data_IF_183554170293
#
_entry.id   IF_183554170293
#
_cell.length_a   1.000
_cell.length_b   1.000
_cell.length_c   1.000
_cell.angle_alpha   90.00
_cell.angle_beta   90.00
_cell.angle_gamma   90.00
#
_symmetry.space_group_name_H-M   'P 1'
#
loop_
_entity.id
_entity.type
_entity.pdbx_description
1 polymer ?
#
# COMPACT_ATOMS: atom_id res chain seq x y z
N UNK A 1 4.45 23.05 41.16
CA UNK A 1 3.99 22.06 40.59
C UNK A 1 4.55 22.41 39.18
N UNK A 2 5.48 21.37 38.60
CA UNK A 2 6.20 21.16 37.56
C UNK A 2 5.32 20.20 36.30
N UNK A 3 5.18 20.96 35.08
CA UNK A 3 4.72 20.15 33.75
C UNK A 3 5.52 21.32 32.89
N UNK A 4 6.95 20.15 32.59
CA UNK A 4 8.12 20.27 31.60
C UNK A 4 7.37 20.72 30.14
N UNK A 5 7.90 21.56 29.61
CA UNK A 5 7.24 22.10 28.09
C UNK A 5 8.04 20.95 27.22
N UNK A 6 7.51 20.21 26.25
CA UNK A 6 7.85 19.23 25.31
C UNK A 6 7.65 20.19 23.92
N UNK A 7 9.01 20.53 23.66
CA UNK A 7 9.02 21.13 22.33
C UNK A 7 9.65 19.99 21.17
N UNK A 8 8.76 19.58 20.28
CA UNK A 8 9.23 19.06 19.46
C UNK A 8 9.21 20.00 17.61
N UNK A 9 11.33 20.10 17.87
CA UNK A 9 11.15 20.30 16.94
C UNK A 9 11.72 19.13 15.59
N UNK A 10 11.25 19.32 14.44
CA UNK A 10 11.41 18.93 13.53
C UNK A 10 11.84 19.28 13.05
N UNK A 11 13.24 19.53 12.72
CA UNK A 11 14.16 19.85 11.55
C UNK A 11 14.40 18.82 10.62
N UNK A 12 13.62 19.14 9.16
CA UNK A 12 13.67 18.65 8.26
C UNK A 12 14.35 19.28 7.53
N UNK A 13 15.49 19.52 7.82
CA UNK A 13 16.28 20.53 6.21
C UNK A 13 16.99 19.00 4.97
N UNK A 14 16.49 19.04 4.60
CA UNK A 14 17.61 18.44 2.95
C UNK A 14 16.76 18.76 1.90
N UNK A 15 17.42 20.27 1.21
CA UNK A 15 16.95 20.57 0.41
C UNK A 15 19.05 20.15 -0.33
N UNK A 16 18.07 18.95 -1.62
CA UNK A 16 19.38 18.91 -2.36
C UNK A 16 18.39 17.61 -3.72
N UNK A 17 18.60 18.41 -4.42
CA UNK A 17 18.63 17.54 -5.93
C UNK A 17 17.25 16.89 -6.60
N UNK A 18 16.57 17.42 -7.74
CA UNK A 18 16.06 16.91 -8.41
C UNK A 18 16.69 15.65 -9.10
N UNK A 19 16.91 14.67 -8.21
CA UNK A 19 16.70 13.58 -8.88
C UNK A 19 15.73 12.66 -9.56
N UNK A 20 14.67 12.52 -11.00
CA UNK A 20 14.20 11.48 -10.61
C UNK A 20 14.12 10.75 -10.04
N UNK A 21 13.71 10.04 -8.52
CA UNK A 21 14.14 8.90 -7.67
C UNK A 21 12.90 7.72 -8.41
N UNK A 22 14.07 6.72 -8.97
CA UNK A 22 13.06 5.47 -8.96
C UNK A 22 12.86 5.17 -7.86
N UNK A 23 10.91 5.45 -7.83
CA UNK A 23 10.64 5.01 -6.75
C UNK A 23 8.75 4.01 -7.67
N UNK A 24 8.88 2.88 -6.35
CA UNK A 24 7.34 2.23 -6.39
C UNK A 24 6.46 2.57 -5.18
N UNK A 25 5.55 3.09 -5.83
CA UNK A 25 4.45 3.32 -4.66
C UNK A 25 3.67 2.14 -4.68
N UNK A 26 3.15 1.78 -3.29
CA UNK A 26 2.26 1.01 -3.05
C UNK A 26 1.49 1.35 -1.92
N UNK A 27 0.04 0.81 -2.28
CA UNK A 27 -0.66 1.14 -1.44
C UNK A 27 -1.90 0.60 -1.12
N UNK A 28 -2.74 0.32 0.17
CA UNK A 28 -3.88 -0.14 0.43
C UNK A 28 -4.56 0.67 1.17
N UNK A 29 -6.26 0.79 0.90
CA UNK A 29 -7.25 2.02 1.22
C UNK A 29 -8.19 1.13 1.11
N UNK A 30 -8.41 1.37 2.25
CA UNK A 30 -10.32 1.11 2.70
C UNK A 30 -10.99 1.75 1.51
N UNK A 31 -12.39 1.34 1.01
CA UNK A 31 -13.07 2.40 0.46
C UNK A 31 -13.68 3.82 1.11
N UNK A 32 -13.55 5.00 0.24
CA UNK A 32 -13.18 5.78 0.39
C UNK A 32 -14.82 6.10 0.29
N UNK A 33 -15.71 6.35 1.49
CA UNK A 33 -17.17 6.42 0.99
C UNK A 33 -18.23 5.33 0.42
N UNK A 34 -19.14 5.24 1.57
CA UNK A 34 -20.66 4.16 1.67
C UNK A 34 -20.97 2.90 1.42
N UNK A 35 -19.87 2.30 0.16
CA UNK A 35 -19.29 1.10 0.06
C UNK A 35 -18.51 0.23 1.18
N UNK A 36 -19.20 -0.43 1.75
CA UNK A 36 -19.28 -1.20 3.03
C UNK A 36 -18.25 -2.91 2.37
N UNK A 37 -17.47 -3.01 2.76
CA UNK A 37 -16.81 -4.49 2.44
C UNK A 37 -15.90 -4.18 0.77
N UNK A 38 -15.12 -3.13 0.87
CA UNK A 38 -14.33 -3.03 -0.37
C UNK A 38 -12.51 -2.58 0.36
N UNK A 39 -11.87 -3.19 -0.16
CA UNK A 39 -10.51 -2.12 -0.12
C UNK A 39 -9.71 -1.94 -1.41
N UNK A 40 -9.37 -1.35 -1.93
CA UNK A 40 -8.69 -0.38 -3.04
C UNK A 40 -6.95 -0.76 -2.86
N UNK A 41 -6.23 -1.58 -3.33
CA UNK A 41 -4.88 -1.95 -3.65
C UNK A 41 -4.39 -1.50 -4.81
N UNK A 42 -3.14 -0.81 -4.43
CA UNK A 42 -2.71 -0.08 -5.91
C UNK A 42 -1.05 0.14 -5.86
N UNK A 43 -0.52 0.74 -7.09
CA UNK A 43 1.05 0.17 -7.25
C UNK A 43 1.12 1.63 -8.37
N UNK A 44 1.91 2.80 -8.13
CA UNK A 44 2.79 3.42 -8.66
C UNK A 44 4.20 3.49 -9.21
N UNK A 45 4.69 3.59 -10.16
CA UNK A 45 6.14 3.19 -10.65
C UNK A 45 6.34 4.46 -11.35
N UNK A 46 7.51 5.35 -10.76
CA UNK A 46 8.18 6.26 -11.06
C UNK A 46 9.67 5.69 -11.94
N UNK A 47 9.55 4.08 -12.13
CA UNK A 47 10.88 3.65 -12.79
C UNK A 47 10.84 3.92 -14.38
N UNK A 48 12.08 3.43 -15.07
CA UNK A 48 12.04 4.12 -16.28
C UNK A 48 12.13 3.40 -17.59
N UNK A 49 11.75 2.01 -16.92
CA UNK A 49 11.03 0.78 -17.74
C UNK A 49 9.87 -0.10 -16.82
N UNK A 50 8.88 -0.53 -17.51
CA UNK A 50 8.19 -1.48 -16.77
C UNK A 50 8.36 -2.66 -16.04
N UNK A 51 8.27 -2.14 -14.83
CA UNK A 51 8.32 -3.39 -14.02
C UNK A 51 6.96 -4.49 -13.79
N UNK A 52 7.41 -5.46 -13.37
CA UNK A 52 6.16 -6.60 -13.24
C UNK A 52 6.36 -6.88 -11.66
N UNK A 53 5.01 -7.36 -11.13
CA UNK A 53 4.85 -7.45 -9.91
C UNK A 53 4.22 -8.21 -9.50
N UNK A 54 4.08 -9.32 -8.40
CA UNK A 54 3.62 -9.88 -8.11
C UNK A 54 2.24 -9.25 -6.71
N UNK A 55 0.91 -9.32 -6.42
CA UNK A 55 0.51 -9.01 -5.62
C UNK A 55 -0.04 -10.17 -4.54
N UNK A 56 0.22 -9.51 -3.33
CA UNK A 56 -0.83 -11.04 -2.72
C UNK A 56 -1.50 -10.04 -1.89
N UNK A 57 -2.44 -10.27 -1.31
CA UNK A 57 -3.86 -9.61 -0.08
C UNK A 57 -4.01 -10.81 0.71
N UNK A 58 -3.94 -10.53 1.81
CA UNK A 58 -4.61 -11.41 3.10
C UNK A 58 -5.58 -10.81 3.87
N UNK A 59 -6.65 -11.33 4.70
CA UNK A 59 -7.53 -10.70 5.50
C UNK A 59 -7.36 -11.53 6.90
N UNK A 60 -6.78 -11.10 8.27
CA UNK A 60 -6.18 -11.41 9.06
C UNK A 60 -5.47 -12.60 9.07
N UNK A 61 -5.16 -12.76 8.10
CA UNK A 61 -3.67 -13.56 7.91
C UNK A 61 -4.34 -14.80 6.19
N UNK A 62 -5.05 -15.08 6.43
CA UNK A 62 -5.75 -15.20 5.26
C UNK A 62 -6.02 -15.39 3.68
N UNK A 63 -5.55 -15.84 2.94
CA UNK A 63 -5.20 -15.50 1.43
C UNK A 63 -6.96 -15.11 1.00
N UNK A 64 -6.91 -13.70 0.45
CA UNK A 64 -7.91 -12.64 -0.18
C UNK A 64 -7.81 -12.64 -1.56
N UNK A 65 -6.46 -12.52 -2.23
CA UNK A 65 -6.56 -12.34 -3.75
C UNK A 65 -5.26 -12.62 -4.02
N UNK A 66 -4.19 -12.60 -5.31
CA UNK A 66 -3.46 -12.85 -5.52
C UNK A 66 -3.79 -12.50 -7.04
N UNK A 67 -2.45 -11.48 -7.54
CA UNK A 67 -2.62 -10.99 -8.41
C UNK A 67 -1.23 -10.99 -9.31
N UNK A 68 -0.90 -11.75 -10.20
CA UNK A 68 0.25 -12.76 -10.83
C UNK A 68 1.15 -11.68 -12.09
N UNK A 69 2.21 -11.09 -11.80
CA UNK A 69 2.38 -10.27 -13.10
C UNK A 69 1.86 -9.54 -13.84
N UNK A 70 1.95 -8.38 -12.89
CA UNK A 70 1.23 -7.37 -13.13
C UNK A 70 1.87 -5.87 -13.33
N UNK A 71 2.10 -5.98 -14.59
CA UNK A 71 2.70 -4.90 -15.74
C UNK A 71 2.39 -3.51 -15.71
N UNK A 72 3.18 -2.61 -14.70
CA UNK A 72 3.23 -1.27 -14.03
C UNK A 72 3.73 -0.67 -15.35
N UNK A 73 3.58 0.34 -16.58
CA UNK A 73 4.41 1.55 -16.97
C UNK A 73 5.34 1.94 -16.40
N UNK A 74 6.37 2.69 -16.68
CA UNK A 74 6.86 3.85 -16.51
C UNK A 74 5.85 5.22 -16.03
N UNK A 75 5.63 5.53 -14.92
CA UNK A 75 5.13 6.87 -14.79
C UNK A 75 3.16 5.76 -14.76
N UNK A 76 2.73 5.29 -14.76
CA UNK A 76 1.97 4.17 -14.95
C UNK A 76 1.64 4.00 -13.37
N UNK A 77 0.03 3.97 -13.26
CA UNK A 77 -0.94 3.63 -11.96
C UNK A 77 -1.36 1.85 -12.42
N UNK A 78 -1.50 1.18 -11.41
CA UNK A 78 -2.43 0.22 -11.29
C UNK A 78 -3.34 -0.28 -9.85
N UNK A 79 -4.38 -0.28 -10.23
CA UNK A 79 -5.21 -0.05 -8.83
C UNK A 79 -6.57 -1.60 -8.95
N UNK A 80 -6.52 -2.17 -7.87
CA UNK A 80 -7.69 -3.00 -8.12
C UNK A 80 -8.83 -3.15 -6.75
N UNK A 81 -9.78 -2.79 -7.04
CA UNK A 81 -10.74 -2.81 -6.26
C UNK A 81 -11.21 -4.42 -5.68
N UNK A 82 -11.09 -4.88 -4.33
CA UNK A 82 -11.21 -5.84 -3.77
C UNK A 82 -12.43 -6.21 -3.12
N UNK A 83 -13.13 -7.26 -2.79
CA UNK A 83 -14.41 -7.51 -2.30
C UNK A 83 -13.92 -7.92 -0.74
N UNK A 84 -14.10 -7.37 0.14
CA UNK A 84 -14.17 -7.98 1.62
C UNK A 84 -15.24 -8.75 2.63
N UNK A 85 -15.39 -10.07 2.81
CA UNK A 85 -16.60 -9.70 4.13
C UNK A 85 -16.73 -8.66 4.99
N UNK A 86 -18.03 -8.74 5.03
CA UNK A 86 -18.24 -7.29 6.06
C UNK A 86 -18.99 -8.12 7.20
N UNK A 87 -18.28 -7.82 8.40
CA UNK A 87 -18.45 -8.52 9.73
C UNK A 87 -18.49 -7.18 11.10
N UNK A 88 -19.10 -7.73 11.84
CA UNK A 88 -19.16 -6.83 13.23
C UNK A 88 -17.86 -6.69 13.84
N UNK A 89 -16.84 -7.21 13.38
CA UNK A 89 -15.20 -7.10 13.96
C UNK A 89 -14.64 -6.30 12.70
N UNK A 90 -13.49 -5.53 13.65
CA UNK A 90 -12.30 -4.87 13.01
C UNK A 90 -11.89 -6.10 11.87
N UNK A 91 -11.40 -6.42 10.31
CA UNK A 91 -10.91 -6.78 10.31
C UNK A 91 -9.58 -6.09 9.70
N UNK A 92 -8.20 -6.77 9.82
CA UNK A 92 -7.00 -6.61 8.98
C UNK A 92 -6.93 -6.94 7.65
N UNK A 93 -6.88 -5.93 6.84
CA UNK A 93 -6.30 -6.56 5.66
C UNK A 93 -5.08 -5.94 5.33
N UNK A 94 -4.02 -7.19 4.94
CA UNK A 94 -2.36 -6.97 4.63
C UNK A 94 -2.39 -6.82 2.54
N UNK A 95 -2.18 -6.23 2.19
CA UNK A 95 -1.05 -6.54 0.78
C UNK A 95 0.66 -6.47 0.48
N UNK A 96 1.07 -7.34 -0.20
CA UNK A 96 2.34 -7.88 0.04
C UNK A 96 2.51 -7.25 -1.57
N UNK A 97 3.95 -6.96 -1.39
CA UNK A 97 4.41 -6.83 -3.60
C UNK A 97 5.72 -7.62 -3.45
N UNK A 98 5.69 -8.40 -4.25
CA UNK A 98 6.61 -9.24 -4.52
C UNK A 98 7.31 -8.95 -6.20
N UNK A 99 8.69 -9.16 -5.85
CA UNK A 99 9.80 -8.84 -7.15
C UNK A 99 9.28 -10.51 -7.78
N UNK A 100 8.63 -10.62 -9.17
CA UNK A 100 8.62 -11.98 -9.99
C UNK A 100 10.25 -12.68 -9.63
N UNK A 101 11.03 -11.96 -10.54
CA UNK A 101 12.54 -12.42 -10.71
C UNK A 101 12.66 -12.94 -9.55
N UNK A 102 13.35 -12.77 -8.06
CA UNK A 102 13.18 -13.44 -7.03
C UNK A 102 12.48 -13.63 -5.59
N UNK A 103 11.28 -13.50 -6.25
CA UNK A 103 10.31 -13.83 -5.39
C UNK A 103 10.20 -12.93 -4.01
N UNK A 104 10.56 -11.79 -3.97
CA UNK A 104 11.31 -10.91 -2.76
C UNK A 104 10.25 -9.93 -2.44
N UNK A 105 9.78 -10.00 -1.54
CA UNK A 105 9.07 -8.74 -0.76
C UNK A 105 9.74 -7.76 -1.29
N UNK A 106 9.01 -6.45 -1.54
CA UNK A 106 9.48 -5.40 -2.34
C UNK A 106 9.45 -4.62 -1.04
N UNK A 107 7.94 -4.80 -1.14
CA UNK A 107 7.02 -3.96 -0.26
C UNK A 107 5.61 -4.99 0.77
N UNK A 108 5.34 -3.98 2.10
CA UNK A 108 4.22 -4.55 2.28
C UNK A 108 3.50 -2.83 3.29
N UNK A 109 1.79 -3.25 3.11
CA UNK A 109 1.21 -2.36 3.40
C UNK A 109 -0.08 -2.90 4.14
N UNK A 110 -0.52 -1.91 5.04
CA UNK A 110 -1.95 -2.98 5.58
C UNK A 110 -3.08 -2.04 6.26
N UNK A 111 -4.00 -2.18 6.27
CA UNK A 111 -5.24 -1.15 6.67
C UNK A 111 -5.86 -1.69 7.44
N UNK A 112 -7.06 -1.37 8.16
CA UNK A 112 -8.04 -1.45 9.01
C UNK A 112 -9.13 -1.19 7.93
N UNK A 113 -10.31 -2.92 7.73
CA UNK A 113 -11.51 -2.51 6.70
C UNK A 113 -12.73 -2.34 8.22
N UNK A 114 -13.44 -1.04 7.54
CA UNK A 114 -14.09 -0.25 8.68
C UNK A 114 -15.43 -1.92 8.86
N UNK A 115 -15.88 -1.50 10.35
CA UNK A 115 -17.02 -2.20 10.19
C UNK A 115 -17.98 -1.16 9.93
N UNK A 116 -19.37 -2.41 9.82
CA UNK A 116 -20.70 -1.64 9.58
C UNK A 116 -21.35 -1.24 11.08
#
# INVERSE_FOLDING_TARGET
MLVATGAYAFAVRDEAAHREFKYTEFWLLPSASGEQGRITVGIRSAETQTQRFDVEITLDGQPLAVFRSVAVAPGGTWAQEIPVPVVAIRQRAEARLYRPQDNRLYRSVSTLVPRI
#
